data_IF_402738723555
#
_entry.id   IF_402738723555
#
_cell.length_a   1.000
_cell.length_b   1.000
_cell.length_c   1.000
_cell.angle_alpha   90.00
_cell.angle_beta   90.00
_cell.angle_gamma   90.00
#
_symmetry.space_group_name_H-M   'P 1'
#
loop_
_entity.id
_entity.type
_entity.pdbx_description
1 polymer ?
#
# COMPACT_ATOMS: atom_id res chain seq x y z
N UNK A 1 -16.68 10.05 18.47
CA UNK A 1 -16.34 9.10 18.75
C UNK A 1 -15.30 9.43 20.04
N UNK A 2 -15.42 7.88 20.86
CA UNK A 2 -13.71 7.70 21.32
C UNK A 2 -12.75 7.32 20.76
N UNK A 3 -11.65 8.43 20.91
CA UNK A 3 -10.38 7.89 20.65
C UNK A 3 -9.83 6.88 19.97
N UNK A 4 -9.91 6.23 21.34
CA UNK A 4 -9.13 4.43 21.29
C UNK A 4 -10.10 3.64 20.66
N UNK A 5 -11.76 4.01 19.60
CA UNK A 5 -12.30 3.33 19.00
C UNK A 5 -11.67 3.78 17.78
N UNK A 6 -11.75 5.39 17.17
CA UNK A 6 -10.76 5.90 16.20
C UNK A 6 -9.46 4.81 15.53
N UNK A 7 -8.92 5.19 17.07
CA UNK A 7 -7.40 4.20 16.47
C UNK A 7 -7.66 3.26 16.04
N UNK A 8 -8.63 1.67 16.86
CA UNK A 8 -8.52 0.36 16.39
C UNK A 8 -8.96 0.32 15.07
N UNK A 9 -9.98 1.57 14.50
CA UNK A 9 -10.60 1.03 13.46
C UNK A 9 -10.10 1.35 11.47
N UNK A 10 -9.19 2.88 12.32
CA UNK A 10 -7.97 3.10 11.38
C UNK A 10 -6.92 2.52 11.13
N UNK A 11 -6.01 1.69 12.20
CA UNK A 11 -5.21 0.76 12.37
C UNK A 11 -5.90 -1.01 11.48
N UNK A 12 -6.50 -1.27 11.87
CA UNK A 12 -7.60 -1.78 11.17
C UNK A 12 -7.15 -1.85 9.77
N UNK A 13 -8.07 -1.42 9.62
CA UNK A 13 -7.99 -0.21 7.42
C UNK A 13 -6.22 -0.67 7.27
N UNK A 14 -5.58 -0.35 7.78
CA UNK A 14 -3.60 0.22 7.12
C UNK A 14 -3.44 -1.66 7.32
N UNK A 15 -3.92 -1.93 8.24
CA UNK A 15 -2.85 -3.33 8.83
C UNK A 15 -3.75 -4.69 7.03
N UNK A 16 -4.83 -4.09 6.81
CA UNK A 16 -5.65 -5.30 5.91
C UNK A 16 -5.65 -4.60 4.52
N UNK A 17 -4.96 -3.24 4.05
CA UNK A 17 -4.18 -2.30 2.97
C UNK A 17 -3.06 -3.16 2.48
N UNK A 18 -2.39 -3.04 4.25
CA UNK A 18 -0.66 -3.71 3.78
C UNK A 18 -0.49 -4.95 3.69
N UNK A 19 -1.56 -6.13 4.10
CA UNK A 19 -1.42 -7.17 3.21
C UNK A 19 -1.77 -7.20 2.44
N UNK A 20 -2.74 -6.57 1.34
CA UNK A 20 -3.23 -6.42 -0.09
C UNK A 20 -1.90 -5.80 -0.78
N UNK A 21 -1.32 -5.11 -0.24
CA UNK A 21 -0.03 -4.42 -1.20
C UNK A 21 0.93 -5.31 -1.11
N UNK A 22 1.63 -5.85 0.24
CA UNK A 22 2.79 -7.00 0.00
C UNK A 22 2.25 -8.11 -0.85
N UNK A 23 1.20 -8.76 -0.78
CA UNK A 23 0.56 -10.00 -1.67
C UNK A 23 0.79 -9.85 -2.95
N UNK A 24 0.21 -8.43 -3.53
CA UNK A 24 0.02 -7.56 -4.68
C UNK A 24 1.90 -7.68 -5.62
N UNK A 25 3.25 -7.15 -4.68
CA UNK A 25 4.44 -6.99 -4.87
C UNK A 25 4.74 -8.32 -5.05
N UNK A 26 4.45 -9.67 -3.82
CA UNK A 26 5.23 -10.89 -3.74
C UNK A 26 4.77 -11.43 -4.92
N UNK A 27 3.57 -11.58 -5.33
CA UNK A 27 3.18 -12.00 -6.23
C UNK A 27 3.34 -11.30 -7.37
N UNK A 28 3.69 -10.94 -8.13
CA UNK A 28 4.82 -9.97 -9.06
C UNK A 28 6.05 -10.38 -9.44
N UNK A 29 6.45 -10.20 -8.01
CA UNK A 29 8.04 -10.34 -7.93
C UNK A 29 8.01 -11.84 -8.11
N UNK A 30 7.64 -12.66 -7.46
CA UNK A 30 7.49 -14.30 -8.03
C UNK A 30 7.26 -14.87 -9.44
N UNK A 31 5.88 -14.24 -10.11
CA UNK A 31 6.37 -14.13 -11.25
C UNK A 31 7.23 -13.72 -11.96
N UNK A 32 7.68 -12.50 -11.89
CA UNK A 32 9.02 -12.04 -12.44
C UNK A 32 10.21 -13.15 -12.50
N UNK A 33 10.54 -13.49 -11.25
CA UNK A 33 11.62 -14.81 -11.09
C UNK A 33 11.27 -15.84 -11.81
N UNK A 34 10.08 -16.69 -12.19
CA UNK A 34 10.02 -17.85 -12.95
C UNK A 34 10.31 -17.48 -14.36
N UNK A 35 10.16 -16.22 -15.06
CA UNK A 35 10.22 -15.77 -16.36
C UNK A 35 11.69 -15.63 -16.85
N UNK A 36 12.39 -15.32 -16.13
CA UNK A 36 14.20 -15.23 -16.14
C UNK A 36 14.93 -16.60 -16.36
N UNK A 37 13.92 -17.68 -16.50
CA UNK A 37 13.97 -19.19 -16.91
C UNK A 37 15.76 -19.72 -16.53
N UNK A 38 15.20 -19.15 -14.67
CA UNK A 38 16.57 -20.08 -13.95
C UNK A 38 17.20 -19.30 -13.38
N UNK A 39 17.60 -17.98 -13.64
CA UNK A 39 18.50 -16.96 -13.18
C UNK A 39 17.65 -16.53 -11.66
N UNK A 40 17.76 -16.46 -10.70
CA UNK A 40 17.47 -15.42 -9.40
C UNK A 40 17.67 -14.15 -9.74
N UNK A 41 16.35 -13.73 -9.89
CA UNK A 41 16.57 -11.93 -9.80
C UNK A 41 16.42 -11.48 -8.33
N UNK A 42 18.21 -11.68 -7.74
CA UNK A 42 17.92 -11.38 -6.29
C UNK A 42 17.86 -9.53 -6.03
N UNK A 43 18.03 -8.90 -7.34
CA UNK A 43 17.31 -7.07 -7.33
C UNK A 43 16.35 -7.08 -7.28
N UNK A 44 15.61 -8.14 -7.70
CA UNK A 44 13.80 -7.97 -7.41
C UNK A 44 13.22 -8.46 -5.91
N UNK A 45 13.95 -9.18 -5.60
CA UNK A 45 13.45 -9.59 -3.87
C UNK A 45 14.12 -8.48 -2.97
N UNK A 46 15.33 -7.86 -3.22
CA UNK A 46 15.59 -6.75 -2.76
C UNK A 46 15.20 -5.64 -2.75
N UNK A 47 14.03 -5.39 -3.46
CA UNK A 47 13.51 -4.23 -3.94
C UNK A 47 12.31 -4.53 -3.09
N UNK A 48 11.67 -6.32 -2.99
CA UNK A 48 10.68 -6.42 -2.02
C UNK A 48 10.51 -5.79 -0.96
N UNK A 49 11.79 -6.39 -0.57
CA UNK A 49 12.39 -6.27 1.12
C UNK A 49 12.44 -4.50 1.42
N UNK A 50 12.65 -3.68 -0.01
CA UNK A 50 12.95 -2.68 0.47
C UNK A 50 11.74 -1.62 0.47
N UNK A 51 10.66 -1.78 -0.60
CA UNK A 51 9.56 -1.60 -0.58
C UNK A 51 8.76 -1.82 0.74
N UNK A 52 9.06 -3.05 1.30
CA UNK A 52 8.10 -3.39 2.19
C UNK A 52 8.91 -2.93 3.65
N UNK A 53 9.85 -2.32 3.47
CA UNK A 53 10.90 -1.18 4.98
C UNK A 53 11.52 -2.68 5.57
N UNK A 54 11.17 -4.23 5.23
CA UNK A 54 12.07 -5.13 5.90
C UNK A 54 13.37 -5.05 5.35
N UNK A 55 14.27 -4.57 4.32
CA UNK A 55 15.10 -5.33 4.15
C UNK A 55 16.86 -5.31 5.55
N UNK A 56 16.83 -4.09 6.42
CA UNK A 56 17.80 -3.81 7.44
C UNK A 56 17.03 -5.40 8.45
N UNK A 57 15.71 -5.32 8.69
CA UNK A 57 15.63 -6.33 9.57
C UNK A 57 15.72 -8.00 9.46
N UNK A 58 15.54 -8.02 7.51
CA UNK A 58 15.99 -9.10 6.92
C UNK A 58 17.13 -9.86 7.51
N UNK A 59 18.43 -8.84 6.98
CA UNK A 59 19.45 -8.77 6.65
C UNK A 59 20.51 -9.20 8.01
N UNK A 60 19.54 -8.70 9.27
CA UNK A 60 19.48 -8.99 11.11
C UNK A 60 19.65 -10.87 11.08
N UNK A 61 18.68 -10.99 10.65
CA UNK A 61 18.17 -12.43 10.79
C UNK A 61 18.65 -13.47 9.74
N UNK A 62 18.88 -13.34 8.23
CA UNK A 62 19.69 -13.90 7.06
C UNK A 62 20.45 -13.66 6.82
N UNK A 63 21.79 -14.43 6.44
CA UNK A 63 22.92 -14.03 5.46
C UNK A 63 22.84 -13.77 3.94
N UNK A 64 22.06 -14.35 3.88
CA UNK A 64 21.50 -14.24 2.28
C UNK A 64 20.06 -13.90 1.50
N UNK A 65 19.89 -13.00 0.98
CA UNK A 65 18.82 -12.44 0.34
C UNK A 65 18.00 -14.18 -0.98
N UNK A 66 17.01 -14.81 -0.90
CA UNK A 66 16.63 -15.53 -0.84
C UNK A 66 15.32 -15.79 -1.58
N UNK A 67 15.14 -16.18 -2.56
CA UNK A 67 13.69 -15.92 -3.13
C UNK A 67 12.43 -16.66 -1.62
N UNK A 68 12.84 -18.32 -1.60
CA UNK A 68 11.93 -18.73 -0.74
C UNK A 68 12.25 -18.03 0.69
N UNK A 69 13.42 -17.62 1.09
CA UNK A 69 13.77 -17.13 2.41
C UNK A 69 13.10 -15.45 2.54
N UNK A 70 12.53 -14.72 1.27
CA UNK A 70 12.09 -13.54 1.34
C UNK A 70 10.76 -13.77 1.24
N UNK A 71 9.82 -14.85 0.97
CA UNK A 71 8.62 -14.95 1.04
C UNK A 71 8.38 -15.69 2.23
N UNK A 72 8.86 -16.42 3.11
CA UNK A 72 8.82 -16.56 4.29
C UNK A 72 8.83 -15.61 5.27
N UNK A 73 9.84 -14.59 4.74
CA UNK A 73 9.89 -13.27 6.16
C UNK A 73 8.82 -12.58 5.64
N UNK A 74 7.99 -12.01 4.76
CA UNK A 74 7.73 -11.22 4.10
C UNK A 74 5.75 -11.78 4.54
N UNK A 75 5.80 -13.04 4.27
CA UNK A 75 4.32 -13.76 4.45
C UNK A 75 4.01 -14.17 5.69
N UNK A 76 4.65 -15.33 6.01
CA UNK A 76 4.42 -16.24 7.54
C UNK A 76 5.56 -15.58 8.63
N UNK A 77 6.03 -14.91 8.68
CA UNK A 77 7.20 -14.68 10.35
C UNK A 77 6.47 -14.19 10.83
N UNK A 78 6.36 -14.53 11.70
CA UNK A 78 5.67 -14.29 13.25
C UNK A 78 6.85 -12.99 14.12
N UNK A 79 7.81 -13.00 13.51
CA UNK A 79 8.67 -12.01 14.11
C UNK A 79 8.74 -10.85 13.69
N UNK A 80 8.70 -10.83 12.21
CA UNK A 80 8.19 -9.77 11.48
C UNK A 80 6.46 -8.62 11.44
N UNK A 81 6.85 -7.71 12.25
CA UNK A 81 5.58 -7.12 12.29
C UNK A 81 5.04 -6.73 11.18
N UNK A 82 5.80 -6.66 9.88
CA UNK A 82 5.05 -5.96 8.45
C UNK A 82 4.32 -7.47 7.66
N UNK A 83 4.66 -8.62 8.34
CA UNK A 83 4.56 -9.47 7.60
C UNK A 83 2.86 -9.99 7.49
N UNK A 84 2.42 -10.76 6.01
CA UNK A 84 1.42 -10.33 6.33
C UNK A 84 0.06 -11.42 6.96
N UNK A 85 0.61 -12.40 7.40
CA UNK A 85 0.16 -13.29 8.85
C UNK A 85 0.00 -12.17 9.79
N UNK A 86 0.95 -11.36 10.60
CA UNK A 86 1.02 -10.49 11.13
C UNK A 86 -0.01 -9.31 10.97
N UNK A 87 0.15 -8.49 9.29
CA UNK A 87 -0.54 -7.35 9.64
C UNK A 87 -2.13 -8.08 9.37
N UNK A 88 -2.50 -9.46 9.10
CA UNK A 88 -4.13 -10.14 9.12
C UNK A 88 -4.45 -10.07 10.69
N UNK A 89 -3.84 -10.84 11.14
CA UNK A 89 -3.43 -10.54 13.05
C UNK A 89 -4.17 -9.59 13.60
N UNK A 90 -3.08 -8.46 13.40
CA UNK A 90 -3.63 -7.24 13.97
C UNK A 90 -5.05 -6.18 13.07
N UNK A 91 -5.16 -7.13 12.21
CA UNK A 91 -6.47 -6.33 11.24
C UNK A 91 -7.37 -6.84 12.45
N UNK A 92 -7.30 -8.38 12.59
CA UNK A 92 -8.43 -9.05 13.53
C UNK A 92 -8.54 -8.61 14.87
N UNK A 93 -6.89 -8.27 15.72
CA UNK A 93 -7.40 -7.91 17.19
C UNK A 93 -7.96 -6.63 17.30
N UNK A 94 -7.64 -5.55 16.04
CA UNK A 94 -8.06 -4.10 16.30
C UNK A 94 -9.88 -4.43 16.03
N UNK A 95 -10.24 -5.07 14.84
CA UNK A 95 -11.85 -5.31 14.95
C UNK A 95 -12.21 -5.87 15.89
N UNK A 96 -11.83 -6.66 17.17
CA UNK A 96 -12.39 -7.03 18.04
C UNK A 96 -12.41 -6.16 19.07
N UNK A 97 -11.49 -5.49 19.20
CA UNK A 97 -11.38 -4.49 19.85
C UNK A 97 -12.35 -3.40 20.43
N UNK A 98 -13.27 -2.88 18.57
CA UNK A 98 -14.07 -2.49 18.63
C UNK A 98 -15.61 -3.32 17.78
N UNK A 99 -15.63 -3.98 18.25
CA UNK A 99 -16.78 -5.32 17.69
C UNK A 99 -18.01 -4.63 17.73
N UNK A 100 -18.37 -3.58 18.86
CA UNK A 100 -19.21 -3.45 19.72
C UNK A 100 -19.73 -1.76 18.37
N UNK A 101 -18.98 -1.59 17.57
CA UNK A 101 -18.65 -0.63 16.83
C UNK A 101 -19.20 -0.83 15.45
N UNK A 102 -18.79 -2.28 14.94
CA UNK A 102 -18.58 -2.86 13.11
C UNK A 102 -20.02 -3.74 13.16
N UNK A 103 -20.56 -3.42 11.76
CA UNK A 103 -21.54 -4.94 11.37
C UNK A 103 -21.12 -5.96 11.56
N UNK A 104 -22.15 -7.34 11.84
CA UNK A 104 -22.04 -8.20 11.81
C UNK A 104 -20.96 -9.32 10.99
N UNK A 105 -21.43 -8.44 9.69
CA UNK A 105 -20.65 -8.97 8.44
C UNK A 105 -19.02 -8.71 8.56
N UNK A 106 -18.87 -7.40 8.56
CA UNK A 106 -17.66 -6.60 8.49
C UNK A 106 -16.57 -7.81 9.67
N UNK A 107 -17.06 -7.52 10.81
CA UNK A 107 -16.43 -8.77 11.73
C UNK A 107 -16.21 -10.34 11.28
N UNK A 108 -17.18 -10.90 10.53
CA UNK A 108 -17.11 -12.33 10.50
C UNK A 108 -16.50 -12.21 8.96
N UNK A 109 -16.27 -11.28 8.59
CA UNK A 109 -15.11 -10.97 7.02
C UNK A 109 -13.72 -11.30 7.55
N UNK A 110 -13.64 -10.43 8.78
CA UNK A 110 -12.02 -10.50 9.84
C UNK A 110 -11.78 -11.05 10.21
N UNK A 111 -12.53 -11.71 11.11
CA UNK A 111 -12.61 -12.84 11.82
C UNK A 111 -12.54 -14.99 10.97
N UNK A 112 -12.90 -14.70 9.82
CA UNK A 112 -12.94 -15.75 9.09
C UNK A 112 -11.90 -15.52 8.30
N UNK A 113 -11.32 -14.43 7.50
CA UNK A 113 -10.20 -14.20 7.00
C UNK A 113 -8.96 -14.64 8.06
N UNK A 114 -9.04 -14.26 9.39
CA UNK A 114 -8.01 -14.36 10.21
C UNK A 114 -8.14 -16.19 10.73
N UNK A 115 -9.13 -16.57 10.89
CA UNK A 115 -9.02 -18.06 11.03
C UNK A 115 -8.44 -19.14 10.04
N UNK A 116 -9.16 -18.70 8.80
CA UNK A 116 -8.18 -19.34 7.45
C UNK A 116 -6.70 -19.56 7.23
N UNK A 117 -6.03 -17.84 7.74
CA UNK A 117 -4.65 -17.69 7.20
C UNK A 117 -4.22 -18.37 8.38
N UNK A 118 -4.23 -18.30 9.93
CA UNK A 118 -4.07 -19.53 11.01
C UNK A 118 -3.91 -20.77 10.25
N UNK A 119 -4.58 -21.34 9.71
CA UNK A 119 -4.88 -22.74 9.52
C UNK A 119 -3.86 -23.29 8.53
N UNK A 120 -2.80 -21.92 7.10
CA UNK A 120 -2.53 -21.79 6.17
C UNK A 120 -1.29 -22.54 6.52
N UNK A 121 -0.91 -23.60 5.92
CA UNK A 121 0.94 -23.83 6.66
C UNK A 121 1.96 -22.68 5.30
N UNK A 122 2.86 -22.66 6.18
CA UNK A 122 4.29 -21.45 5.25
C UNK A 122 4.69 -22.60 4.48
N UNK A 123 4.61 -23.81 3.92
CA UNK A 123 4.70 -24.52 3.09
C UNK A 123 3.94 -23.88 1.90
N UNK A 124 2.70 -23.41 1.70
CA UNK A 124 1.60 -22.65 1.01
C UNK A 124 2.56 -21.90 -0.23
N UNK A 125 3.69 -21.07 0.24
CA UNK A 125 4.51 -20.02 -0.15
C UNK A 125 5.27 -20.83 -0.87
N UNK A 126 6.23 -22.31 -0.77
CA UNK A 126 6.67 -22.94 -1.87
C UNK A 126 6.37 -23.60 -2.77
N UNK A 127 6.95 -23.14 -3.88
CA UNK A 127 6.81 -23.73 -5.15
C UNK A 127 5.43 -22.85 -6.22
N UNK A 128 4.93 -23.50 -6.62
CA UNK A 128 3.87 -22.54 -7.62
C UNK A 128 2.83 -22.40 -6.72
N UNK A 129 2.11 -22.84 -6.04
CA UNK A 129 1.20 -22.49 -5.02
C UNK A 129 0.71 -20.79 -4.31
N UNK A 130 2.55 -20.39 -4.22
CA UNK A 130 2.23 -18.72 -3.89
C UNK A 130 1.49 -17.78 -4.25
N UNK A 131 0.95 -17.78 -5.41
CA UNK A 131 0.53 -17.00 -6.35
C UNK A 131 -1.54 -17.48 -5.97
N UNK A 132 -1.77 -18.58 -5.81
CA UNK A 132 -3.23 -18.90 -4.72
C UNK A 132 -3.61 -18.03 -3.50
N UNK A 133 -2.46 -18.13 -2.71
CA UNK A 133 -2.08 -17.48 -1.67
C UNK A 133 -2.67 -16.08 -1.74
N UNK A 134 -1.60 -15.23 -2.63
CA UNK A 134 -1.63 -14.12 -2.54
C UNK A 134 -2.83 -13.11 -3.53
N UNK A 135 -3.62 -14.46 -4.32
CA UNK A 135 -4.92 -13.72 -5.03
C UNK A 135 -5.60 -13.93 -3.90
N UNK A 136 -5.70 -15.30 -2.93
CA UNK A 136 -6.65 -15.37 -2.10
C UNK A 136 -6.36 -14.12 -1.17
N UNK A 137 -5.17 -13.71 -0.57
CA UNK A 137 -5.02 -11.98 0.31
C UNK A 137 -6.13 -11.49 -0.11
N UNK A 138 -5.67 -11.38 -1.38
CA UNK A 138 -5.99 -9.95 -2.78
C UNK A 138 -7.65 -9.92 -2.26
N UNK A 139 -8.38 -10.85 -2.57
CA UNK A 139 -9.71 -11.50 -2.52
C UNK A 139 -10.42 -10.82 -1.42
N UNK A 140 -9.63 -11.45 0.26
CA UNK A 140 -9.95 -10.97 1.33
C UNK A 140 -10.02 -9.77 1.57
N UNK A 141 -8.68 -8.93 1.39
CA UNK A 141 -8.52 -7.17 0.80
C UNK A 141 -10.10 -7.17 0.25
N UNK A 142 -10.44 -7.39 -0.66
CA UNK A 142 -11.40 -6.84 -1.61
C UNK A 142 -12.59 -6.81 -0.87
N UNK A 143 -13.36 -8.28 -0.02
CA UNK A 143 -14.57 -8.13 0.27
C UNK A 143 -14.58 -7.56 1.47
N UNK A 144 -13.39 -7.76 2.45
CA UNK A 144 -13.50 -6.45 3.76
C UNK A 144 -13.72 -5.37 3.28
N UNK A 145 -13.21 -4.57 1.98
CA UNK A 145 -13.35 -3.31 1.71
C UNK A 145 -14.79 -3.27 1.17
N UNK A 146 -15.46 -4.11 0.08
CA UNK A 146 -17.01 -4.25 0.20
C UNK A 146 -18.21 -4.27 1.12
N UNK A 147 -17.45 -5.28 2.31
CA UNK A 147 -18.75 -5.11 3.26
C UNK A 147 -18.54 -3.97 4.05
N UNK A 148 -17.41 -3.24 4.32
CA UNK A 148 -17.29 -2.02 4.78
C UNK A 148 -18.16 -1.21 4.25
N UNK A 149 -18.03 -0.70 2.95
CA UNK A 149 -18.88 0.00 2.11
C UNK A 149 -20.02 -0.13 2.39
N UNK A 150 -20.35 -1.19 1.96
CA UNK A 150 -22.19 -2.09 1.73
C UNK A 150 -22.63 -2.07 3.19
N UNK A 151 -22.41 -2.10 4.23
CA UNK A 151 -22.95 -2.28 5.70
C UNK A 151 -22.95 -1.39 6.87
N UNK A 152 -21.21 -0.61 6.39
CA UNK A 152 -21.16 0.14 7.91
C UNK A 152 -22.31 1.60 7.46
N UNK A 153 -22.29 2.23 8.71
CA UNK A 153 -23.33 3.55 8.85
C UNK A 153 -22.59 4.66 8.10
N UNK A 154 -22.66 5.86 7.20
CA UNK A 154 -22.13 6.55 6.81
C UNK A 154 -21.60 7.83 7.67
N UNK A 155 -20.83 7.29 8.97
CA UNK A 155 -20.77 8.18 10.35
C UNK A 155 -19.20 7.78 10.12
N UNK A 156 -18.49 8.44 11.46
CA UNK A 156 -16.82 8.69 12.12
C UNK A 156 -16.71 6.85 11.76
N UNK A 157 -17.04 6.08 12.17
CA UNK A 157 -16.82 4.74 12.18
C UNK A 157 -17.01 3.91 10.71
N UNK A 158 -17.04 4.64 9.73
CA UNK A 158 -16.54 4.12 8.20
C UNK A 158 -15.77 5.62 8.05
N UNK A 159 -15.72 6.57 8.35
CA UNK A 159 -14.46 7.24 7.95
C UNK A 159 -13.24 7.54 8.47
N UNK A 160 -13.31 6.73 9.62
CA UNK A 160 -11.49 6.60 10.11
C UNK A 160 -10.57 5.13 9.31
N UNK A 161 -11.54 4.22 9.24
CA UNK A 161 -11.32 2.66 8.40
C UNK A 161 -10.39 3.32 6.76
N UNK A 162 -11.83 4.41 6.52
CA UNK A 162 -11.48 4.86 5.09
C UNK A 162 -10.05 5.69 4.75
N UNK A 163 -9.80 6.31 5.78
CA UNK A 163 -8.81 7.15 5.74
C UNK A 163 -7.59 6.49 6.28
N UNK A 164 -7.34 5.52 6.99
CA UNK A 164 -6.39 4.32 6.96
C UNK A 164 -6.38 3.91 6.07
N UNK A 165 -7.04 3.55 4.98
CA UNK A 165 -7.13 2.68 3.78
C UNK A 165 -6.01 3.40 3.18
N UNK A 166 -6.67 4.70 2.61
CA UNK A 166 -6.31 5.51 1.69
C UNK A 166 -4.43 5.97 1.92
N UNK A 167 -4.46 6.27 2.99
CA UNK A 167 -2.73 6.92 4.01
C UNK A 167 -2.00 5.01 3.52
N UNK A 168 -2.49 4.31 3.42
CA UNK A 168 -1.69 3.32 3.44
C UNK A 168 -1.11 2.89 1.89
N UNK A 169 -2.00 3.13 1.11
CA UNK A 169 -2.46 2.88 -0.23
C UNK A 169 -1.36 3.61 -0.68
N UNK A 170 -1.42 5.04 -0.37
CA UNK A 170 -0.38 6.24 -1.14
C UNK A 170 0.70 6.02 -0.82
N UNK A 171 1.38 5.84 0.37
CA UNK A 171 2.69 5.14 1.01
C UNK A 171 3.14 4.33 0.12
N UNK A 172 2.08 3.49 0.22
CA UNK A 172 3.15 1.96 -0.78
C UNK A 172 3.00 2.17 -1.94
N UNK A 173 1.97 2.99 -2.19
CA UNK A 173 2.37 3.12 -3.95
C UNK A 173 3.25 4.45 -3.99
N UNK A 174 3.85 4.93 -3.19
CA UNK A 174 5.34 6.04 -2.98
C UNK A 174 6.53 5.38 -3.21
N UNK A 175 6.59 4.27 -2.47
CA UNK A 175 7.58 3.12 -1.57
C UNK A 175 7.86 2.62 -3.46
N UNK A 176 6.93 1.64 -3.89
CA UNK A 176 6.91 1.08 -4.79
C UNK A 176 7.29 1.88 -6.36
N UNK A 177 7.02 3.20 -6.66
CA UNK A 177 7.34 4.42 -7.35
C UNK A 177 8.90 4.50 -7.51
N UNK A 178 9.45 4.68 -6.18
CA UNK A 178 10.52 4.99 -5.89
C UNK A 178 11.71 3.82 -5.86
N UNK A 179 11.38 2.74 -5.27
CA UNK A 179 12.39 1.76 -5.86
C UNK A 179 12.44 1.04 -7.14
N UNK A 180 11.38 1.32 -7.41
CA UNK A 180 11.04 0.63 -9.51
C UNK A 180 11.63 1.42 -10.28
N UNK A 181 11.85 3.18 -9.82
CA UNK A 181 12.25 3.77 -11.10
C UNK A 181 13.77 3.95 -10.33
N UNK A 182 13.68 4.03 -9.58
CA UNK A 182 15.77 4.04 -8.84
C UNK A 182 16.35 2.62 -9.77
N UNK A 183 15.54 1.66 -9.79
CA UNK A 183 16.19 0.22 -10.39
C UNK A 183 15.94 0.41 -11.82
N UNK A 184 14.78 0.59 -12.40
CA UNK A 184 14.32 0.79 -13.92
C UNK A 184 14.85 2.18 -14.52
N UNK A 185 15.10 2.85 -14.54
CA UNK A 185 15.85 4.09 -14.88
C UNK A 185 17.16 4.85 -13.88
N UNK A 186 18.18 4.44 -14.80
CA UNK A 186 19.81 4.90 -14.52
C UNK A 186 19.60 6.38 -14.55
N UNK A 187 20.24 7.07 -14.13
CA UNK A 187 20.59 8.45 -14.11
C UNK A 187 20.45 8.97 -15.61
N UNK A 188 20.76 9.61 -15.81
CA UNK A 188 20.63 10.54 -17.46
C UNK A 188 19.84 9.71 -18.65
N UNK A 189 19.64 8.48 -18.18
CA UNK A 189 18.05 7.90 -19.20
C UNK A 189 17.03 8.61 -19.40
N UNK A 190 17.05 9.16 -20.93
CA UNK A 190 15.62 8.97 -21.45
C UNK A 190 14.14 8.66 -20.94
N UNK A 191 12.94 9.34 -20.21
CA UNK A 191 12.13 8.60 -19.42
C UNK A 191 11.31 8.18 -20.75
N UNK A 192 11.34 8.97 -21.64
CA UNK A 192 10.22 8.44 -23.07
C UNK A 192 10.91 7.48 -24.18
N UNK A 193 11.99 7.46 -23.91
CA UNK A 193 12.36 6.16 -24.44
C UNK A 193 13.27 4.71 -23.97
N UNK A 194 13.68 5.30 -22.98
CA UNK A 194 14.20 4.26 -21.67
C UNK A 194 12.82 3.32 -21.23
N UNK A 195 12.77 2.10 -22.03
CA UNK A 195 11.97 1.09 -21.50
C UNK A 195 12.13 -0.39 -22.14
N UNK A 196 12.24 -1.32 -20.50
CA UNK A 196 11.98 -2.60 -20.78
C UNK A 196 10.01 -2.45 -20.40
N UNK A 197 9.91 -2.48 -21.77
CA UNK A 197 8.55 -2.34 -21.90
C UNK A 197 7.96 -3.60 -20.74
N UNK A 198 8.74 -4.86 -20.58
CA UNK A 198 8.04 -6.12 -20.06
C UNK A 198 8.24 -5.74 -17.92
N UNK A 199 9.16 -5.07 -17.45
CA UNK A 199 9.25 -4.58 -15.97
C UNK A 199 8.25 -3.58 -15.77
N UNK A 200 7.71 -2.53 -16.79
CA UNK A 200 6.90 -1.50 -16.71
C UNK A 200 5.30 -2.02 -16.48
N UNK A 201 5.37 -3.08 -17.72
CA UNK A 201 4.09 -3.73 -17.96
C UNK A 201 3.80 -4.59 -16.28
N UNK A 202 4.59 -5.07 -15.75
CA UNK A 202 4.38 -5.74 -14.56
C UNK A 202 4.40 -5.06 -13.23
N UNK A 203 5.25 -3.32 -13.46
CA UNK A 203 4.61 -2.65 -12.13
C UNK A 203 3.06 -2.40 -12.53
N UNK A 204 2.38 -2.10 -13.51
CA UNK A 204 1.52 -1.83 -13.70
C UNK A 204 0.37 -3.00 -13.48
N UNK A 205 0.87 -4.27 -13.77
CA UNK A 205 -0.37 -5.23 -13.07
C UNK A 205 -0.22 -5.89 -11.74
N UNK A 206 0.88 -5.17 -11.26
CA UNK A 206 1.24 -5.44 -9.37
C UNK A 206 -0.26 -4.22 -8.87
N UNK A 207 -0.27 -2.88 -9.22
CA UNK A 207 -1.18 -1.95 -8.96
C UNK A 207 -2.56 -1.98 -9.47
N UNK A 208 -2.89 -3.45 -10.13
CA UNK A 208 -4.31 -3.22 -11.45
C UNK A 208 -4.26 -2.30 -12.00
N UNK A 209 -3.09 -1.72 -12.57
CA UNK A 209 -3.11 -0.32 -13.56
C UNK A 209 -2.82 -0.61 -14.83
N UNK A 210 -2.77 -1.57 -15.43
CA UNK A 210 -2.17 -2.10 -16.44
C UNK A 210 -3.39 -1.91 -17.83
N UNK A 211 -4.62 -2.35 -17.70
CA UNK A 211 -5.71 -1.75 -18.20
C UNK A 211 -6.11 -0.29 -18.28
N UNK A 212 -6.11 0.39 -17.12
CA UNK A 212 -6.58 1.58 -16.80
C UNK A 212 -5.34 2.32 -18.34
N UNK A 213 -4.09 2.04 -17.81
CA UNK A 213 -2.96 2.49 -18.74
C UNK A 213 -3.53 2.52 -20.18
N UNK A 214 -3.53 1.59 -20.31
CA UNK A 214 -4.09 1.20 -21.67
C UNK A 214 -4.98 2.26 -22.67
N UNK A 215 -6.33 2.17 -21.47
CA UNK A 215 -7.42 3.19 -21.59
C UNK A 215 -7.39 4.94 -21.67
N UNK A 216 -6.32 5.39 -20.37
CA UNK A 216 -5.68 6.23 -20.72
C UNK A 216 -5.20 7.19 -21.89
N UNK A 217 -3.67 6.19 -21.97
CA UNK A 217 -2.46 6.54 -22.88
C UNK A 217 -2.79 6.43 -24.75
N UNK A 218 -3.55 5.07 -24.48
CA UNK A 218 -3.90 4.46 -26.10
C UNK A 218 -2.21 3.83 -26.68
N UNK A 219 -1.47 4.23 -26.07
CA UNK A 219 -0.13 3.97 -26.70
C UNK A 219 1.07 3.09 -25.82
N UNK A 220 2.24 3.71 -26.19
CA UNK A 220 3.60 2.70 -25.46
C UNK A 220 4.02 3.09 -24.42
N UNK A 221 4.04 1.88 -23.77
CA UNK A 221 4.46 2.38 -21.89
C UNK A 221 6.21 2.85 -21.20
N UNK A 222 5.95 4.31 -21.06
CA UNK A 222 6.68 4.99 -20.97
C UNK A 222 6.97 5.45 -19.10
N UNK A 223 8.01 4.98 -18.85
CA UNK A 223 8.08 5.51 -17.06
C UNK A 223 7.66 7.29 -16.86
N UNK A 224 7.91 8.12 -17.59
CA UNK A 224 7.28 9.48 -17.80
C UNK A 224 5.47 9.23 -17.69
N UNK A 225 4.74 8.63 -18.21
CA UNK A 225 3.58 7.95 -18.43
C UNK A 225 2.62 7.57 -17.33
N UNK A 226 3.64 6.55 -16.68
CA UNK A 226 3.86 5.56 -15.63
C UNK A 226 3.76 6.34 -14.21
N UNK A 227 4.56 7.13 -14.16
CA UNK A 227 4.80 7.68 -13.24
C UNK A 227 3.47 8.75 -12.90
N UNK A 228 3.22 9.74 -14.23
CA UNK A 228 1.95 10.59 -13.80
C UNK A 228 0.80 10.28 -13.78
N UNK A 229 0.18 8.73 -13.91
CA UNK A 229 -0.47 7.58 -13.42
C UNK A 229 -0.34 7.64 -12.07
N UNK A 230 0.40 7.37 -11.42
CA UNK A 230 0.41 6.87 -9.93
C UNK A 230 0.38 8.28 -9.28
N UNK A 231 0.96 9.03 -10.22
CA UNK A 231 1.33 10.42 -9.11
C UNK A 231 -0.02 11.49 -9.31
N UNK A 232 -0.17 11.97 -10.73
CA UNK A 232 -0.92 12.99 -10.56
C UNK A 232 -2.34 12.77 -11.35
N UNK A 233 -2.99 11.35 -11.34
CA UNK A 233 -4.39 11.22 -12.30
C UNK A 233 -4.89 11.18 -11.33
N UNK A 234 -6.23 11.83 -10.86
CA UNK A 234 -7.16 11.80 -10.03
C UNK A 234 -8.04 10.55 -10.06
N UNK A 235 -8.57 10.66 -10.87
CA UNK A 235 -9.31 9.80 -11.71
C UNK A 235 -8.65 7.89 -11.60
N UNK A 236 -7.41 7.71 -10.76
CA UNK A 236 -6.17 6.23 -10.79
C UNK A 236 -6.77 6.47 -9.21
N UNK A 237 -7.40 4.61 -8.86
CA UNK A 237 -7.83 4.62 -7.74
C UNK A 237 -6.23 4.02 -6.45
N UNK A 238 -5.14 4.25 -7.12
CA UNK A 238 -4.24 4.24 -6.12
C UNK A 238 -2.91 5.46 -6.75
N UNK A 239 -3.49 6.12 -7.39
CA UNK A 239 -2.35 6.99 -7.45
C UNK A 239 -2.51 8.04 -6.23
N UNK A 240 -1.42 8.90 -5.77
CA UNK A 240 -0.90 9.35 -4.78
C UNK A 240 -2.12 10.65 -4.52
N UNK A 241 -2.29 11.46 -5.77
CA UNK A 241 -3.25 12.65 -5.72
C UNK A 241 -4.71 11.78 -5.49
N UNK A 242 -5.44 10.53 -6.01
CA UNK A 242 -6.46 9.94 -5.74
C UNK A 242 -6.51 9.74 -4.28
N UNK A 243 -5.62 9.46 -3.80
CA UNK A 243 -5.84 8.94 -2.57
C UNK A 243 -5.89 10.28 -1.63
N UNK A 244 -4.93 11.39 -1.61
CA UNK A 244 -4.94 12.85 -1.23
C UNK A 244 -6.09 13.48 -0.68
N UNK A 245 -6.34 13.14 -1.99
CA UNK A 245 -8.42 13.65 -2.10
C UNK A 245 -8.90 13.28 -1.57
N UNK A 246 -8.72 11.78 -1.50
CA UNK A 246 -10.46 11.47 -0.39
C UNK A 246 -9.40 11.38 1.25
N UNK A 247 -8.17 11.50 1.63
CA UNK A 247 -7.46 11.94 2.77
C UNK A 247 -8.32 13.36 3.18
N UNK A 248 -7.95 13.78 2.21
CA UNK A 248 -8.48 15.33 2.42
C UNK A 248 -9.85 15.63 2.66
N UNK A 249 -11.16 14.97 2.17
CA UNK A 249 -11.91 14.72 2.19
C UNK A 249 -12.90 13.79 3.32
N UNK A 250 -12.20 12.94 3.81
CA UNK A 250 -12.37 12.47 4.61
C UNK A 250 -12.43 12.89 6.22
N UNK A 251 -11.01 13.36 5.88
CA UNK A 251 -10.38 14.72 7.25
C UNK A 251 -11.61 15.86 7.64
N UNK A 252 -11.93 16.28 6.29
CA UNK A 252 -13.04 17.83 6.50
C UNK A 252 -13.82 17.26 6.91
N UNK A 253 -14.71 15.77 7.36
CA UNK A 253 -15.93 14.99 7.90
C UNK A 253 -15.30 15.11 9.28
N UNK A 254 -14.34 14.56 9.65
CA UNK A 254 -13.77 14.43 11.34
C UNK A 254 -13.21 15.00 12.00
N UNK A 255 -13.28 16.13 10.85
CA UNK A 255 -12.79 17.80 11.84
C UNK A 255 -12.84 17.87 12.98
N UNK A 256 -12.20 18.24 14.36
CA UNK A 256 -12.33 18.46 15.21
C UNK A 256 -11.10 19.77 15.57
N UNK A 257 -11.48 20.28 17.15
CA UNK A 257 -10.45 21.95 17.70
C UNK A 257 -9.46 21.43 17.42
N UNK A 258 -8.68 20.54 17.11
CA UNK A 258 -7.48 20.52 17.43
C UNK A 258 -7.11 19.98 15.87
N UNK A 259 -7.36 19.80 14.88
CA UNK A 259 -6.87 19.14 14.00
C UNK A 259 -6.97 20.16 12.77
N UNK A 260 -6.73 21.54 12.79
CA UNK A 260 -6.25 22.57 11.73
C UNK A 260 -5.54 22.48 11.24
N UNK A 261 -4.08 22.00 11.83
CA UNK A 261 -2.77 22.18 11.64
C UNK A 261 -2.75 20.72 10.26
N UNK A 262 -3.38 19.93 10.80
CA UNK A 262 -3.92 18.37 9.95
C UNK A 262 -4.17 18.76 9.04
N UNK A 263 -5.18 19.42 9.04
CA UNK A 263 -6.24 20.27 7.59
C UNK A 263 -5.41 21.07 6.60
N UNK A 264 -4.68 21.76 7.52
CA UNK A 264 -3.75 22.68 6.94
C UNK A 264 -2.62 21.88 5.51
N UNK A 265 -2.21 20.98 6.35
CA UNK A 265 -1.14 19.94 6.06
C UNK A 265 -1.25 19.01 4.45
N UNK A 266 -2.66 18.55 5.05
CA UNK A 266 -3.18 17.81 4.06
C UNK A 266 -3.46 18.36 2.75
N UNK A 267 -3.35 19.72 2.78
CA UNK A 267 -4.33 20.51 2.00
C UNK A 267 -3.25 20.94 1.17
N UNK A 268 -2.08 21.23 1.85
CA UNK A 268 -1.07 21.45 1.15
C UNK A 268 -0.47 20.42 -0.04
N UNK A 269 -0.15 19.55 0.27
CA UNK A 269 0.41 18.15 0.15
C UNK A 269 -0.29 17.70 -1.08
N UNK A 270 -1.96 18.16 -1.21
CA UNK A 270 -2.71 17.47 -1.91
C UNK A 270 -2.71 18.87 -3.00
N UNK A 271 -2.51 19.67 -2.64
CA UNK A 271 -2.07 21.19 -3.99
C UNK A 271 -1.08 20.58 -4.53
N UNK A 272 0.33 20.21 -3.66
CA UNK A 272 1.04 20.07 -5.00
C UNK A 272 1.19 18.72 -5.95
N UNK A 273 0.22 18.13 -5.64
CA UNK A 273 -0.47 17.14 -6.46
C UNK A 273 -1.53 17.33 -7.54
N UNK A 274 -2.07 18.15 -7.16
CA UNK A 274 -3.33 18.88 -7.96
C UNK A 274 -2.86 19.66 -8.83
N UNK A 275 -2.32 20.70 -8.73
CA UNK A 275 -1.66 21.50 -9.46
C UNK A 275 -0.07 20.98 -10.14
N UNK A 276 0.68 20.45 -10.01
CA UNK A 276 1.92 19.84 -10.24
C UNK A 276 2.14 19.43 -11.87
N UNK A 277 2.89 19.31 -12.46
CA UNK A 277 3.05 18.98 -13.79
C UNK A 277 3.95 17.69 -13.91
N UNK A 278 3.75 16.65 -14.51
CA UNK A 278 4.82 15.83 -14.11
C UNK A 278 6.34 15.67 -15.19
N UNK A 279 6.21 16.86 -15.75
CA UNK A 279 7.66 17.69 -16.32
C UNK A 279 8.63 18.27 -15.26
N UNK A 280 7.90 18.76 -14.61
CA UNK A 280 8.76 19.48 -13.59
C UNK A 280 8.92 18.49 -12.28
N UNK A 281 8.60 17.69 -11.96
CA UNK A 281 8.88 16.26 -11.09
C UNK A 281 10.03 15.67 -11.29
N UNK A 282 9.96 14.98 -12.67
CA UNK A 282 11.31 14.69 -13.59
C UNK A 282 12.44 16.10 -13.76
N UNK A 283 12.32 16.85 -13.96
CA UNK A 283 13.06 17.85 -13.32
C UNK A 283 13.85 18.09 -12.69
N UNK A 284 13.01 18.25 -10.93
CA UNK A 284 13.45 18.15 -9.58
C UNK A 284 14.22 16.84 -9.75
N UNK A 285 13.41 15.60 -9.91
CA UNK A 285 14.07 14.70 -9.37
C UNK A 285 13.49 13.60 -9.01
N UNK A 286 12.79 12.51 -9.38
CA UNK A 286 11.93 11.91 -9.21
C UNK A 286 11.92 11.21 -7.87
N UNK A 287 12.62 11.06 -7.06
CA UNK A 287 13.36 9.60 -6.23
C UNK A 287 13.24 11.19 -5.02
N UNK A 288 13.90 12.29 -5.41
CA UNK A 288 13.74 13.61 -4.36
C UNK A 288 12.06 13.37 -4.10
N UNK A 289 11.39 13.50 -5.23
CA UNK A 289 9.72 14.24 -5.19
C UNK A 289 9.31 13.11 -3.96
N UNK A 290 9.79 12.07 -4.74
CA UNK A 290 8.75 11.01 -3.60
C UNK A 290 9.72 10.50 -2.24
N UNK A 291 10.50 10.88 -1.93
CA UNK A 291 11.33 11.11 -0.75
C UNK A 291 10.65 12.03 -0.05
N UNK A 292 10.42 13.08 -0.40
CA UNK A 292 9.27 14.46 0.57
C UNK A 292 7.87 13.96 0.28
N UNK A 293 7.64 13.27 -0.80
CA UNK A 293 5.94 13.11 -0.65
C UNK A 293 6.02 12.40 0.47
N UNK A 294 6.95 11.04 0.72
CA UNK A 294 6.66 10.12 1.95
C UNK A 294 7.34 10.65 3.21
N UNK A 295 8.07 11.65 3.33
CA UNK A 295 8.51 12.22 4.97
C UNK A 295 7.25 12.94 4.82
N UNK A 296 6.47 14.12 4.38
CA UNK A 296 5.13 14.64 4.36
C UNK A 296 4.02 13.38 5.03
N UNK A 297 3.64 12.39 4.37
CA UNK A 297 2.97 11.44 4.76
C UNK A 297 3.09 10.87 5.78
N UNK A 298 4.32 10.49 6.75
CA UNK A 298 4.33 10.35 7.04
C UNK A 298 4.30 11.44 8.61
N UNK A 299 4.53 12.76 8.33
CA UNK A 299 4.42 13.34 9.08
C UNK A 299 2.64 13.59 9.35
N UNK A 300 2.33 13.19 8.07
CA UNK A 300 0.74 13.63 8.24
C UNK A 300 0.39 12.48 9.07
N UNK A 301 0.61 10.81 8.99
CA UNK A 301 0.24 10.04 9.55
C UNK A 301 0.27 10.58 11.07
N UNK A 302 1.16 10.50 11.92
CA UNK A 302 1.76 11.19 13.14
C UNK A 302 0.78 11.94 13.64
N UNK A 303 0.35 13.11 12.95
CA UNK A 303 -0.55 14.15 13.21
C UNK A 303 -1.55 13.70 13.42
N UNK A 304 -2.29 13.21 12.34
CA UNK A 304 -3.82 11.81 12.60
C UNK A 304 -3.90 11.08 13.62
N UNK A 305 -2.85 10.76 14.36
CA UNK A 305 -2.73 9.89 15.44
C UNK A 305 -2.83 10.77 16.56
N UNK A 306 -2.52 11.84 16.96
CA UNK A 306 -2.27 12.75 18.06
C UNK A 306 -3.18 13.08 17.96
N UNK A 307 -3.82 14.04 16.77
CA UNK A 307 -5.09 15.06 16.80
C UNK A 307 -6.41 14.24 16.87
N UNK A 308 -6.73 12.88 16.58
CA UNK A 308 -7.95 12.12 16.61
C UNK A 308 -7.90 10.51 17.21
N UNK A 309 -6.68 9.66 17.31
CA UNK A 309 -6.38 8.52 17.36
C UNK A 309 -5.75 8.44 19.25
N UNK A 310 -5.47 9.43 20.03
CA UNK A 310 -5.31 9.37 21.28
C UNK A 310 -6.57 10.06 22.17
N UNK A 311 -6.51 9.36 23.76
CA UNK A 311 -7.10 10.16 24.32
C UNK A 311 -7.05 11.37 24.37
N UNK A 312 -7.78 12.27 24.78
CA UNK A 312 -7.60 14.05 24.83
C UNK A 312 -8.16 13.98 26.99
N UNK A 313 -6.71 14.48 27.11
CA UNK A 313 -7.00 14.52 28.58
C UNK A 313 -7.85 15.92 29.09
#
# INVERSE_FOLDING_TARGET
MLSRTADHLYWMSRYTERAENLARMLDVTQRMSLLHGGQVDIAGWTAALTIAGCDASYRKMHDKVTPGGVLRHLTFDTENSASIVRCLKAARENAHAVRGTLTSELWETINDTWLRVRESSPSVVDGNNAGDFFEWVKYRSHLSRGVTIGTMLQDEALWFPRLGTYLERADSTARILDVKFHALLPEGSDPDNAGDYYQWSTLLRSASAFEIYRRVYRDRITPRRVAELFILRRDMPRSLHHCLDEVQNLLARIANRHSEETERRVGLLNSSLHYGRIEDIFAEGLHEFLTDFLTRAADLSARIANDFLVPQH
#
